data_IF_497653500922
#
_entry.id   IF_497653500922
#
_cell.length_a   1.000
_cell.length_b   1.000
_cell.length_c   1.000
_cell.angle_alpha   90.00
_cell.angle_beta   90.00
_cell.angle_gamma   90.00
#
_symmetry.space_group_name_H-M   'P 1'
#
loop_
_entity.id
_entity.type
_entity.pdbx_description
1 polymer ?
#
# COMPACT_ATOMS: atom_id res chain seq x y z
N UNK A 1 -9.56 35.97 -38.64
CA UNK A 1 -9.69 34.65 -38.78
C UNK A 1 -8.57 34.27 -37.41
N UNK A 2 -8.83 34.47 -36.17
CA UNK A 2 -8.49 34.24 -34.73
C UNK A 2 -8.61 32.45 -34.39
N UNK A 3 -7.38 32.00 -34.64
CA UNK A 3 -7.50 30.47 -34.16
C UNK A 3 -7.23 30.94 -32.33
N UNK A 4 -8.37 30.22 -32.09
CA UNK A 4 -8.16 30.45 -30.32
C UNK A 4 -6.86 29.37 -29.66
N UNK A 5 -5.91 30.22 -29.32
CA UNK A 5 -4.79 29.27 -28.35
C UNK A 5 -5.29 28.56 -27.38
N UNK A 6 -5.12 27.33 -27.31
CA UNK A 6 -5.11 26.15 -26.71
C UNK A 6 -4.38 26.83 -25.30
N UNK A 7 -5.13 26.95 -24.25
CA UNK A 7 -4.12 27.12 -23.05
C UNK A 7 -3.20 25.91 -22.51
N UNK A 8 -1.94 26.62 -21.75
CA UNK A 8 -0.68 25.05 -22.12
C UNK A 8 -0.79 24.25 -20.66
N UNK A 9 -2.17 23.71 -20.23
CA UNK A 9 -2.71 23.22 -19.22
C UNK A 9 -3.12 21.64 -19.87
N UNK A 10 -3.65 21.99 -21.41
CA UNK A 10 -4.61 20.56 -21.52
C UNK A 10 -4.04 19.72 -22.32
N UNK A 11 -2.32 20.13 -22.80
CA UNK A 11 -1.61 18.56 -23.41
C UNK A 11 -1.29 17.45 -22.26
N UNK A 12 -1.11 17.80 -21.17
CA UNK A 12 -1.08 17.11 -20.35
C UNK A 12 -2.60 15.56 -20.00
N UNK A 13 -3.14 15.80 -20.91
CA UNK A 13 -4.84 15.26 -20.92
C UNK A 13 -4.34 13.98 -21.67
N UNK A 14 -3.86 13.79 -22.11
CA UNK A 14 -3.86 12.87 -23.69
C UNK A 14 -3.11 11.55 -23.35
N UNK A 15 -2.36 10.84 -22.30
CA UNK A 15 -2.01 9.92 -21.95
C UNK A 15 -2.45 9.44 -20.93
N UNK A 16 -2.90 8.42 -20.59
CA UNK A 16 -3.95 8.10 -19.90
C UNK A 16 -3.58 6.34 -20.01
N UNK A 17 -2.98 5.80 -19.38
CA UNK A 17 -2.64 4.54 -18.91
C UNK A 17 -3.90 3.50 -18.32
N UNK A 18 -4.20 3.02 -19.42
CA UNK A 18 -5.01 1.43 -18.55
C UNK A 18 -5.68 1.31 -17.73
N UNK A 19 -6.39 2.10 -16.52
CA UNK A 19 -7.01 2.13 -15.58
C UNK A 19 -8.07 2.74 -15.37
N UNK A 20 -9.31 2.18 -14.65
CA UNK A 20 -10.42 2.71 -14.36
C UNK A 20 -10.24 3.94 -13.01
N UNK A 21 -10.30 4.97 -13.20
CA UNK A 21 -10.36 5.81 -11.89
C UNK A 21 -12.08 6.22 -11.21
N UNK A 22 -12.41 6.02 -9.62
CA UNK A 22 -13.42 6.10 -8.89
C UNK A 22 -13.11 7.62 -8.29
N UNK A 23 -14.46 8.22 -8.78
CA UNK A 23 -14.25 9.46 -7.85
C UNK A 23 -15.79 9.31 -7.27
N UNK A 24 -15.36 9.89 -5.71
CA UNK A 24 -16.86 10.11 -5.04
C UNK A 24 -16.95 11.64 -4.54
N UNK A 25 -18.14 12.04 -5.32
CA UNK A 25 -18.86 13.05 -4.65
C UNK A 25 -19.85 13.17 -3.42
N UNK A 26 -20.07 14.16 -2.77
CA UNK A 26 -20.73 14.00 -2.03
C UNK A 26 -21.94 15.56 -1.84
N UNK A 27 -22.48 15.54 -2.02
CA UNK A 27 -23.74 16.45 -1.70
C UNK A 27 -23.69 17.94 -2.51
N UNK A 28 -23.68 17.58 -3.95
CA UNK A 28 -23.09 18.56 -4.58
C UNK A 28 -24.44 19.00 -5.57
N UNK A 29 -24.81 20.50 -5.81
CA UNK A 29 -25.89 20.76 -6.78
C UNK A 29 -25.75 20.34 -7.97
N UNK A 30 -27.23 20.79 -8.41
CA UNK A 30 -27.82 19.92 -9.53
C UNK A 30 -26.87 20.27 -11.17
N UNK A 31 -26.32 21.56 -10.57
CA UNK A 31 -25.21 22.01 -12.21
C UNK A 31 -24.36 21.43 -12.29
N UNK A 32 -23.51 21.29 -10.72
CA UNK A 32 -22.55 20.87 -10.62
C UNK A 32 -22.55 18.98 -11.05
N UNK A 33 -23.93 18.77 -10.18
CA UNK A 33 -24.01 17.38 -10.75
C UNK A 33 -23.76 16.96 -12.30
N UNK A 34 -24.59 17.75 -13.14
CA UNK A 34 -24.86 17.83 -14.31
C UNK A 34 -23.40 18.00 -15.07
N UNK A 35 -23.06 18.78 -14.93
CA UNK A 35 -21.36 18.92 -15.41
C UNK A 35 -20.16 18.10 -14.97
N UNK A 36 -20.32 17.50 -14.13
CA UNK A 36 -19.55 15.99 -13.93
C UNK A 36 -19.83 14.80 -14.90
N UNK A 37 -21.40 14.62 -14.73
CA UNK A 37 -22.02 14.20 -15.99
C UNK A 37 -21.94 13.59 -17.02
N UNK A 38 -22.21 14.97 -17.36
CA UNK A 38 -21.92 15.24 -19.29
C UNK A 38 -20.11 15.10 -19.39
N UNK A 39 -19.22 15.04 -18.44
CA UNK A 39 -17.61 15.25 -18.51
C UNK A 39 -17.21 13.27 -18.44
N UNK A 40 -17.76 13.06 -17.12
CA UNK A 40 -17.00 11.86 -17.11
C UNK A 40 -17.97 10.56 -17.36
N UNK A 41 -19.28 10.62 -17.51
CA UNK A 41 -20.37 9.66 -18.52
C UNK A 41 -19.88 9.01 -19.48
N UNK A 42 -18.89 9.53 -20.57
CA UNK A 42 -18.73 9.05 -21.71
C UNK A 42 -17.14 8.18 -21.42
N UNK A 43 -16.71 8.77 -20.12
CA UNK A 43 -15.36 8.07 -20.66
C UNK A 43 -15.11 7.01 -19.20
N UNK A 44 -15.37 5.67 -19.98
CA UNK A 44 -15.09 4.44 -19.24
C UNK A 44 -14.57 4.30 -18.33
N UNK A 45 -13.41 4.99 -18.62
CA UNK A 45 -12.15 4.74 -17.65
C UNK A 45 -12.27 5.42 -16.24
N UNK A 46 -13.85 6.22 -16.07
CA UNK A 46 -14.00 7.62 -15.21
C UNK A 46 -15.24 6.06 -14.28
N UNK A 47 -15.02 6.34 -13.53
CA UNK A 47 -16.20 5.92 -12.20
C UNK A 47 -16.91 7.14 -11.26
N UNK A 48 -18.03 7.63 -11.70
CA UNK A 48 -18.50 8.91 -10.88
C UNK A 48 -19.89 7.91 -10.21
N UNK A 49 -19.59 8.54 -8.78
CA UNK A 49 -20.72 8.19 -7.93
C UNK A 49 -20.90 9.45 -6.71
N UNK A 50 -21.99 9.63 -6.74
CA UNK A 50 -22.70 11.01 -5.92
C UNK A 50 -23.73 10.53 -5.16
N UNK A 51 -22.96 10.70 -3.64
CA UNK A 51 -23.47 10.23 -2.30
C UNK A 51 -24.50 11.64 -1.99
N UNK A 52 -25.09 10.95 -1.38
CA UNK A 52 -26.50 12.45 -0.64
C UNK A 52 -25.65 13.00 0.72
N UNK A 53 -25.15 11.90 1.45
CA UNK A 53 -24.18 12.65 2.76
C UNK A 53 -23.24 11.89 2.98
N UNK A 54 -22.37 12.17 4.13
CA UNK A 54 -21.34 12.21 4.54
C UNK A 54 -21.04 10.04 4.87
N UNK A 55 -22.40 9.69 5.52
CA UNK A 55 -22.70 8.86 5.78
C UNK A 55 -22.66 7.81 4.68
N UNK A 56 -22.87 7.72 3.98
CA UNK A 56 -23.64 7.39 2.50
C UNK A 56 -22.27 6.84 1.95
N UNK A 57 -21.67 8.25 1.97
CA UNK A 57 -20.15 8.20 1.62
C UNK A 57 -19.44 6.95 2.01
N UNK A 58 -18.82 7.17 3.45
CA UNK A 58 -18.21 6.04 4.23
C UNK A 58 -18.77 5.17 3.77
N UNK A 59 -19.87 4.28 3.49
CA UNK A 59 -20.28 3.15 3.46
C UNK A 59 -20.34 2.57 2.34
N UNK A 60 -19.77 3.33 0.97
CA UNK A 60 -19.19 3.59 -0.11
C UNK A 60 -17.94 3.23 -0.12
N UNK A 61 -17.38 4.27 0.57
CA UNK A 61 -15.70 3.90 0.90
C UNK A 61 -15.18 2.63 1.38
N UNK A 62 -16.84 1.88 2.26
CA UNK A 62 -15.94 0.85 3.11
C UNK A 62 -16.48 -0.59 2.22
N UNK A 63 -17.15 -0.37 1.26
CA UNK A 63 -17.05 -1.59 0.12
C UNK A 63 -15.92 -1.44 -1.04
N UNK A 64 -15.56 -0.51 -1.19
CA UNK A 64 -14.45 -0.15 -2.42
C UNK A 64 -14.02 1.29 -2.13
N UNK A 65 -12.35 1.06 -2.24
CA UNK A 65 -11.64 2.39 -2.09
C UNK A 65 -12.13 3.69 -3.50
N UNK A 66 -11.52 4.47 -3.64
CA UNK A 66 -11.41 5.71 -4.16
C UNK A 66 -10.51 6.06 -4.68
N UNK A 67 -10.38 7.01 -5.64
CA UNK A 67 -9.42 7.54 -5.81
C UNK A 67 -9.32 9.15 -5.25
N UNK A 68 -11.06 9.78 -5.27
CA UNK A 68 -11.58 11.03 -4.61
C UNK A 68 -12.57 10.86 -4.08
N UNK A 69 -12.52 11.88 -3.39
CA UNK A 69 -13.50 12.51 -2.75
C UNK A 69 -13.48 14.09 -2.56
N UNK A 70 -14.74 14.08 -2.96
CA UNK A 70 -15.08 15.57 -2.86
C UNK A 70 -16.27 15.81 -2.03
N UNK A 71 -16.19 16.85 -0.90
CA UNK A 71 -17.37 17.54 0.05
C UNK A 71 -17.05 18.82 0.37
N UNK A 72 -18.34 19.29 0.52
CA UNK A 72 -18.79 20.64 0.90
C UNK A 72 -18.89 20.46 2.66
N UNK A 73 -18.11 20.28 3.62
CA UNK A 73 -18.39 20.05 5.11
C UNK A 73 -19.69 21.72 5.58
N UNK A 74 -19.97 22.27 4.73
CA UNK A 74 -20.36 23.66 5.47
C UNK A 74 -22.16 22.83 5.01
N UNK A 75 -22.45 22.25 3.91
CA UNK A 75 -24.00 21.63 3.96
C UNK A 75 -23.95 20.54 3.93
N UNK A 76 -22.88 19.67 4.55
CA UNK A 76 -23.04 17.61 4.45
C UNK A 76 -23.19 18.06 6.20
N UNK A 77 -23.54 17.55 7.21
CA UNK A 77 -23.58 17.45 8.17
C UNK A 77 -22.33 16.05 8.25
N UNK A 78 -21.36 16.00 8.95
CA UNK A 78 -20.45 15.13 8.99
C UNK A 78 -19.19 15.35 7.96
N UNK A 79 -19.56 16.22 7.11
CA UNK A 79 -18.16 16.50 5.75
C UNK A 79 -16.88 16.38 6.74
N UNK A 80 -16.55 17.07 7.78
CA UNK A 80 -15.09 16.96 8.52
C UNK A 80 -14.91 15.44 8.89
N UNK A 81 -15.68 14.81 9.50
CA UNK A 81 -15.89 13.33 9.77
C UNK A 81 -15.34 12.73 8.73
N UNK A 82 -15.91 13.14 7.85
CA UNK A 82 -15.89 12.18 6.24
C UNK A 82 -14.24 12.24 5.99
N UNK A 83 -13.97 13.51 5.73
CA UNK A 83 -12.24 13.86 5.31
C UNK A 83 -11.10 13.48 6.61
N UNK A 84 -11.48 13.66 7.53
CA UNK A 84 -10.88 12.86 8.43
C UNK A 84 -10.66 11.27 8.75
N UNK A 85 -12.08 10.55 8.43
CA UNK A 85 -11.88 9.31 7.96
C UNK A 85 -11.14 8.69 6.92
N UNK A 86 -11.47 9.35 5.91
CA UNK A 86 -10.72 9.32 4.26
C UNK A 86 -9.27 10.04 4.72
N UNK A 87 -8.72 10.48 5.08
CA UNK A 87 -7.11 10.41 5.44
C UNK A 87 -6.76 9.74 6.37
N UNK A 88 -7.58 8.32 7.73
CA UNK A 88 -7.02 7.76 8.37
C UNK A 88 -7.02 6.46 8.03
N UNK A 89 -7.75 5.99 7.26
CA UNK A 89 -8.21 4.96 6.47
C UNK A 89 -7.53 4.37 5.00
N UNK A 90 -7.64 5.65 4.17
CA UNK A 90 -7.59 5.39 2.92
C UNK A 90 -6.06 6.49 2.69
N UNK A 91 -5.00 6.03 2.49
CA UNK A 91 -3.86 6.72 1.74
C UNK A 91 -3.56 7.17 1.03
N UNK A 92 -4.25 6.53 -0.61
CA UNK A 92 -4.13 6.99 -1.55
C UNK A 92 -5.67 7.85 -2.22
N UNK A 93 -6.52 7.28 -1.16
CA UNK A 93 -7.57 8.83 -1.72
C UNK A 93 -6.94 10.37 -1.52
N UNK A 94 -7.20 10.87 -2.05
CA UNK A 94 -7.47 12.59 -3.08
C UNK A 94 -8.61 13.41 -1.87
N UNK A 95 -8.72 14.30 -1.36
CA UNK A 95 -9.79 14.91 -0.80
C UNK A 95 -9.99 16.35 -1.07
N UNK A 96 -11.11 16.42 -1.59
CA UNK A 96 -10.83 18.17 -1.93
C UNK A 96 -12.42 18.81 -1.33
N UNK A 97 -11.84 19.67 -0.75
CA UNK A 97 -12.83 20.09 0.08
C UNK A 97 -13.38 21.41 -1.10
N UNK A 98 -14.65 21.67 -0.98
CA UNK A 98 -15.27 22.44 -2.46
C UNK A 98 -16.55 23.02 -1.31
N UNK A 99 -16.07 24.60 -0.99
CA UNK A 99 -17.12 25.05 -0.27
C UNK A 99 -17.04 26.73 -0.42
N UNK A 100 -18.33 26.85 0.08
CA UNK A 100 -18.92 28.42 0.13
C UNK A 100 -18.59 29.62 1.17
N UNK A 101 -18.01 28.37 1.81
CA UNK A 101 -17.56 28.63 3.30
C UNK A 101 -15.75 29.58 3.34
N UNK A 102 -15.46 30.64 3.93
CA UNK A 102 -14.08 31.58 3.91
C UNK A 102 -13.87 31.88 5.30
N UNK A 103 -14.47 31.08 5.91
CA UNK A 103 -14.26 31.70 7.43
C UNK A 103 -12.44 30.79 7.58
N UNK A 104 -12.16 31.95 8.76
CA UNK A 104 -10.59 31.08 9.22
C UNK A 104 -10.54 30.62 9.62
N UNK A 105 -11.41 29.91 10.84
CA UNK A 105 -11.59 29.03 12.04
C UNK A 105 -11.91 27.77 11.10
N UNK A 106 -12.86 27.52 9.92
CA UNK A 106 -13.64 26.66 9.18
C UNK A 106 -12.15 26.28 8.54
N UNK A 107 -11.80 26.67 8.07
CA UNK A 107 -10.56 26.89 7.18
C UNK A 107 -9.03 25.65 7.46
N UNK A 108 -8.69 26.52 8.79
CA UNK A 108 -7.82 25.97 9.85
C UNK A 108 -8.27 24.70 10.08
N UNK A 109 -9.75 24.44 10.39
CA UNK A 109 -10.28 22.96 10.56
C UNK A 109 -9.95 21.93 9.57
N UNK A 110 -10.24 22.23 8.06
CA UNK A 110 -10.07 21.98 6.99
C UNK A 110 -8.39 21.73 6.88
N UNK A 111 -7.85 22.29 7.09
CA UNK A 111 -6.36 21.88 7.06
C UNK A 111 -5.68 21.00 8.31
N UNK A 112 -6.45 20.84 9.49
CA UNK A 112 -6.34 19.81 10.27
C UNK A 112 -6.83 18.59 9.87
N UNK A 113 -7.82 18.54 9.12
CA UNK A 113 -8.10 17.42 8.44
C UNK A 113 -7.09 16.62 7.04
N UNK A 114 -6.14 17.44 6.65
CA UNK A 114 -4.77 17.03 5.80
C UNK A 114 -5.63 17.26 4.15
N UNK A 115 -6.88 18.30 4.06
CA UNK A 115 -7.15 17.84 2.82
C UNK A 115 -6.01 18.42 1.89
N UNK A 116 -5.99 17.89 0.43
CA UNK A 116 -5.37 17.83 -0.85
C UNK A 116 -5.89 18.85 -1.59
N UNK A 117 -6.53 19.09 -1.78
CA UNK A 117 -7.37 20.61 -2.44
C UNK A 117 -8.61 21.43 -1.41
N UNK A 118 -8.70 22.61 -2.06
CA UNK A 118 -9.59 23.58 -1.47
C UNK A 118 -10.31 24.30 -3.21
N UNK A 119 -11.52 24.29 -2.83
CA UNK A 119 -12.32 25.36 -4.17
C UNK A 119 -13.25 25.95 -3.35
N UNK A 120 -13.20 27.10 -3.59
CA UNK A 120 -13.72 27.94 -3.27
C UNK A 120 -14.97 28.33 -4.23
N UNK A 121 -16.78 28.24 -3.66
CA UNK A 121 -17.96 28.64 -4.06
C UNK A 121 -18.18 30.28 -4.07
N UNK A 122 -19.14 30.37 -5.21
CA UNK A 122 -19.37 30.03 -6.82
C UNK A 122 -18.41 29.79 -7.73
N UNK A 123 -17.82 28.60 -7.74
CA UNK A 123 -16.89 28.52 -8.86
C UNK A 123 -17.52 27.62 -10.40
N UNK A 124 -17.02 27.68 -11.28
CA UNK A 124 -17.76 27.07 -12.52
C UNK A 124 -17.26 25.86 -12.68
N UNK A 125 -18.72 25.67 -12.81
CA UNK A 125 -19.02 23.60 -13.04
C UNK A 125 -17.83 23.15 -13.62
N UNK A 126 -17.17 23.88 -14.83
CA UNK A 126 -16.00 22.92 -15.63
C UNK A 126 -14.20 23.09 -14.49
N UNK A 127 -14.48 24.17 -13.95
CA UNK A 127 -13.43 24.41 -12.76
C UNK A 127 -13.44 23.59 -11.68
N UNK A 128 -14.63 23.00 -11.29
CA UNK A 128 -14.66 22.11 -10.25
C UNK A 128 -14.45 20.45 -10.66
N UNK A 129 -15.10 20.65 -11.92
CA UNK A 129 -14.60 19.12 -12.86
C UNK A 129 -13.31 19.11 -13.30
N UNK A 130 -12.42 20.09 -13.77
CA UNK A 130 -10.71 20.22 -13.89
C UNK A 130 -10.19 19.96 -12.63
N UNK A 131 -10.54 20.42 -11.39
CA UNK A 131 -9.82 19.92 -10.15
C UNK A 131 -9.96 18.98 -9.44
N UNK A 132 -11.10 18.68 -9.71
CA UNK A 132 -11.59 16.77 -9.34
C UNK A 132 -10.10 15.91 -10.09
N UNK A 133 -10.69 16.53 -11.02
CA UNK A 133 -9.30 15.10 -12.68
C UNK A 133 -7.98 15.26 -12.39
N UNK A 134 -7.48 16.55 -12.00
CA UNK A 134 -5.97 16.69 -11.41
C UNK A 134 -6.07 16.21 -10.14
N UNK A 135 -6.67 16.52 -9.20
CA UNK A 135 -6.56 15.73 -8.00
C UNK A 135 -6.41 14.75 -7.99
N UNK A 136 -6.79 13.65 -8.49
CA UNK A 136 -7.78 12.19 -8.67
C UNK A 136 -6.21 11.37 -9.45
N UNK A 137 -5.74 12.41 -11.02
CA UNK A 137 -4.63 12.07 -11.17
C UNK A 137 -3.29 12.07 -10.63
N UNK A 138 -3.04 13.47 -10.02
CA UNK A 138 -2.02 13.63 -9.23
C UNK A 138 -1.77 12.59 -8.35
N UNK A 139 -2.89 11.95 -7.65
CA UNK A 139 -2.59 10.77 -5.89
C UNK A 139 -2.60 9.72 -7.27
N UNK A 140 -2.66 9.64 -7.78
CA UNK A 140 -2.95 7.77 -8.95
C UNK A 140 -1.11 7.94 -9.41
N UNK A 141 -0.78 9.16 -9.84
CA UNK A 141 0.54 9.21 -10.69
C UNK A 141 1.39 9.32 -9.18
N UNK A 142 1.56 9.85 -8.02
CA UNK A 142 2.21 9.81 -6.80
C UNK A 142 2.16 8.28 -6.33
N UNK A 143 0.83 6.96 -6.26
CA UNK A 143 0.63 6.48 -5.97
C UNK A 143 1.31 5.03 -6.77
N UNK A 144 1.90 5.45 -8.28
CA UNK A 144 2.37 4.58 -9.37
C UNK A 144 3.87 4.63 -9.00
N UNK A 145 4.40 6.12 -8.44
CA UNK A 145 5.76 6.36 -8.15
C UNK A 145 6.29 5.74 -6.97
N UNK A 146 5.22 5.69 -6.20
CA UNK A 146 5.65 5.04 -4.96
C UNK A 146 5.56 3.55 -4.68
N UNK A 147 4.79 2.36 -5.78
CA UNK A 147 4.40 1.40 -5.25
C UNK A 147 5.27 0.85 -4.96
N UNK A 148 5.15 -0.14 -4.41
CA UNK A 148 5.58 -1.24 -3.79
C UNK A 148 6.09 -2.27 -4.77
N UNK A 149 7.26 -3.26 -4.33
CA UNK A 149 6.97 -4.81 -5.03
C UNK A 149 7.74 -5.66 -3.81
N UNK A 150 7.00 -6.18 -3.49
CA UNK A 150 7.02 -7.04 -2.33
C UNK A 150 7.49 -8.60 -2.75
N UNK A 151 8.82 -9.24 -1.69
CA UNK A 151 8.64 -10.18 -2.14
C UNK A 151 9.08 -11.21 -0.44
N UNK A 152 7.73 -11.68 -0.27
CA UNK A 152 7.78 -12.40 1.01
C UNK A 152 8.06 -14.01 0.80
N UNK A 153 9.11 -14.45 1.85
CA UNK A 153 10.07 -15.56 1.29
C UNK A 153 10.14 -15.86 2.99
N UNK A 154 9.26 -17.35 2.76
CA UNK A 154 8.68 -18.59 3.33
C UNK A 154 9.58 -19.96 3.74
N UNK A 155 9.80 -20.30 4.46
CA UNK A 155 10.31 -21.94 4.07
C UNK A 155 8.74 -22.60 3.80
N UNK A 156 7.78 -22.64 4.65
CA UNK A 156 6.85 -23.09 4.90
C UNK A 156 5.31 -22.83 4.49
N UNK A 157 4.09 -23.26 4.26
CA UNK A 157 2.96 -22.91 3.67
C UNK A 157 2.34 -22.40 4.97
N UNK A 158 2.42 -21.35 5.71
CA UNK A 158 2.15 -20.45 6.59
C UNK A 158 3.35 -19.48 7.56
N UNK A 159 4.16 -19.41 7.03
CA UNK A 159 4.98 -18.85 7.79
C UNK A 159 5.14 -17.06 7.89
N UNK A 160 4.64 -17.14 6.76
CA UNK A 160 4.91 -15.16 5.85
C UNK A 160 3.76 -14.75 6.13
N UNK A 161 2.61 -15.65 6.60
CA UNK A 161 1.15 -14.91 7.08
C UNK A 161 1.47 -14.94 8.34
N UNK A 162 1.84 -15.64 9.01
CA UNK A 162 2.48 -15.91 10.57
C UNK A 162 2.96 -14.85 10.83
N UNK A 163 4.29 -14.11 10.21
CA UNK A 163 5.16 -13.56 10.42
C UNK A 163 4.62 -11.85 10.19
N UNK A 164 4.32 -11.50 9.30
CA UNK A 164 3.98 -10.24 8.25
C UNK A 164 2.65 -10.47 7.63
N UNK A 165 2.07 -11.37 7.92
CA UNK A 165 0.38 -11.41 7.15
C UNK A 165 -0.40 -9.95 7.24
N UNK A 166 -0.14 -8.79 8.60
CA UNK A 166 -0.69 -7.74 8.49
C UNK A 166 -0.25 -6.71 7.58
N UNK A 167 1.09 -6.68 7.95
CA UNK A 167 1.97 -5.73 6.92
C UNK A 167 1.61 -6.14 5.13
N UNK A 168 1.59 -7.54 4.96
CA UNK A 168 0.94 -7.75 3.49
C UNK A 168 -0.71 -7.13 3.21
N UNK A 169 -0.93 -7.19 4.22
CA UNK A 169 -2.29 -6.84 3.79
C UNK A 169 -2.58 -5.64 3.88
N UNK A 170 -1.72 -4.51 4.75
CA UNK A 170 -1.15 -3.12 4.49
C UNK A 170 -0.73 -3.13 3.17
N UNK A 171 0.45 -3.77 2.45
CA UNK A 171 1.04 -3.72 1.25
C UNK A 171 -0.41 -3.59 0.30
N UNK A 172 -1.23 -4.65 0.29
CA UNK A 172 -2.28 -4.74 -0.51
C UNK A 172 -3.21 -3.61 -0.42
N UNK A 173 -3.61 -3.05 0.42
CA UNK A 173 -4.49 -1.63 0.69
C UNK A 173 -3.69 -0.73 0.73
N UNK A 174 -2.60 -0.85 0.12
CA UNK A 174 -1.66 0.69 -0.72
C UNK A 174 -1.28 0.49 -1.88
N UNK A 175 -1.67 -1.11 -2.70
CA UNK A 175 -1.52 -1.12 -4.10
C UNK A 175 -0.70 -1.66 -4.58
N UNK A 176 0.42 -2.03 -3.75
CA UNK A 176 1.44 -2.92 -4.05
C UNK A 176 1.94 -4.18 -4.36
N UNK A 177 2.64 -4.48 -5.31
CA UNK A 177 2.34 -5.70 -6.16
C UNK A 177 2.72 -6.68 -4.93
N UNK A 178 2.68 -8.27 -4.83
CA UNK A 178 2.89 -8.71 -3.52
C UNK A 178 2.83 -10.11 -4.27
N UNK A 179 4.11 -10.97 -4.22
CA UNK A 179 4.87 -11.64 -3.97
C UNK A 179 5.27 -12.83 -2.92
N UNK A 180 4.87 -14.04 -2.95
CA UNK A 180 4.91 -14.82 -1.42
C UNK A 180 5.54 -16.25 -2.30
N UNK A 181 6.66 -16.29 -1.63
CA UNK A 181 7.59 -17.41 -2.52
C UNK A 181 7.80 -18.55 -0.90
N UNK A 182 6.96 -19.26 -0.87
CA UNK A 182 7.21 -20.23 -0.48
C UNK A 182 8.48 -21.86 -0.81
N UNK A 183 9.47 -22.08 0.04
CA UNK A 183 10.47 -22.88 -0.37
C UNK A 183 10.07 -24.57 -0.49
N UNK A 184 9.33 -25.21 0.73
CA UNK A 184 8.80 -26.30 0.86
C UNK A 184 7.31 -26.47 0.28
N UNK A 185 6.68 -27.69 0.29
CA UNK A 185 5.56 -27.64 0.31
C UNK A 185 5.06 -28.32 1.84
N UNK A 186 5.93 -28.26 2.57
CA UNK A 186 5.14 -28.49 4.20
C UNK A 186 4.64 -29.79 4.47
N UNK A 187 5.49 -31.04 4.13
CA UNK A 187 5.54 -32.19 3.81
C UNK A 187 5.20 -32.91 5.26
N UNK A 188 6.44 -32.36 6.36
CA UNK A 188 6.05 -32.76 7.84
C UNK A 188 4.77 -32.26 8.45
N UNK A 189 4.27 -31.01 7.92
CA UNK A 189 3.51 -30.53 8.91
C UNK A 189 2.05 -31.08 8.10
N UNK A 190 2.00 -31.75 7.39
CA UNK A 190 0.64 -32.60 6.95
C UNK A 190 0.67 -33.07 4.94
N UNK A 191 -0.61 -32.81 4.74
CA UNK A 191 -0.91 -33.35 3.09
C UNK A 191 -0.53 -32.31 2.48
N UNK A 192 0.43 -32.52 1.46
CA UNK A 192 0.65 -31.17 0.94
C UNK A 192 0.01 -30.92 0.17
N UNK A 193 -1.01 -31.29 -0.93
CA UNK A 193 -1.80 -30.81 -1.51
C UNK A 193 -2.63 -29.76 -0.65
N UNK A 194 -3.37 -30.64 0.45
CA UNK A 194 -4.18 -29.48 0.97
C UNK A 194 -3.20 -28.51 1.63
N UNK A 195 -1.78 -28.34 1.99
CA UNK A 195 -1.27 -27.21 2.12
C UNK A 195 -1.14 -26.42 1.54
N UNK A 196 -0.89 -26.97 -0.05
CA UNK A 196 -1.14 -26.04 -1.46
C UNK A 196 -2.31 -25.31 -1.19
N UNK A 197 -3.65 -26.10 -1.41
CA UNK A 197 -4.71 -25.20 -1.60
C UNK A 197 -5.35 -24.37 -0.62
N UNK A 198 -4.92 -24.55 1.24
CA UNK A 198 -4.63 -23.64 2.28
C UNK A 198 -4.12 -22.07 1.80
N UNK A 199 -2.68 -22.20 1.03
CA UNK A 199 -1.38 -21.43 0.76
C UNK A 199 -2.12 -20.85 -0.47
N UNK A 200 -2.86 -20.89 -1.61
CA UNK A 200 -3.14 -20.37 -2.20
C UNK A 200 -4.72 -19.83 -1.93
N UNK A 201 -5.09 -20.13 -1.00
CA UNK A 201 -6.32 -19.20 -0.57
C UNK A 201 -6.19 -18.21 0.40
N UNK A 202 -4.73 -18.37 1.31
CA UNK A 202 -4.38 -17.63 1.60
C UNK A 202 -4.02 -16.31 0.92
N UNK A 203 -3.30 -16.41 -0.06
CA UNK A 203 -2.40 -15.76 -0.96
C UNK A 203 -3.76 -14.36 -1.63
N UNK A 204 -4.22 -15.27 -1.85
CA UNK A 204 -5.68 -14.71 -2.86
C UNK A 204 -6.44 -13.91 -1.68
N UNK A 205 -6.37 -13.90 -0.06
CA UNK A 205 -7.02 -13.03 0.58
C UNK A 205 -6.44 -11.45 0.85
N UNK A 206 -4.86 -11.54 -0.02
CA UNK A 206 -4.15 -10.37 -0.06
C UNK A 206 -3.37 -10.09 -1.58
N UNK A 207 -4.10 -11.12 -2.30
CA UNK A 207 -3.96 -10.31 -3.77
C UNK A 207 -2.71 -10.68 -4.19
N UNK A 208 -2.15 -11.88 -3.93
CA UNK A 208 -0.61 -11.90 -3.32
C UNK A 208 -0.59 -13.17 -4.92
N UNK A 209 0.86 -13.21 -5.64
CA UNK A 209 1.08 -14.17 -6.44
C UNK A 209 1.74 -15.25 -5.49
N UNK A 210 1.37 -15.83 -5.33
CA UNK A 210 2.18 -17.38 -4.85
C UNK A 210 3.13 -18.09 -5.67
N UNK A 211 3.96 -18.88 -5.47
CA UNK A 211 5.31 -19.68 -5.86
C UNK A 211 5.40 -20.42 -4.44
N UNK A 212 5.27 -22.03 -4.94
CA UNK A 212 5.20 -23.16 -4.32
C UNK A 212 6.62 -23.82 -4.58
N UNK A 213 7.48 -23.71 -3.63
CA UNK A 213 8.99 -24.38 -4.16
C UNK A 213 8.53 -25.90 -4.01
N UNK A 214 9.93 -26.59 -4.44
CA UNK A 214 9.75 -28.17 -4.36
C UNK A 214 11.12 -28.90 -3.58
N UNK A 215 11.57 -27.63 -2.47
CA UNK A 215 12.87 -28.12 -1.39
C UNK A 215 11.95 -29.33 -0.47
N UNK A 216 12.77 -29.98 -0.31
CA UNK A 216 12.01 -31.28 0.82
C UNK A 216 12.54 -30.66 2.60
N UNK A 217 11.19 -30.14 2.77
CA UNK A 217 10.53 -29.90 3.74
C UNK A 217 11.73 -30.60 5.40
N UNK A 218 11.97 -30.17 5.73
CA UNK A 218 13.35 -30.65 7.50
C UNK A 218 14.50 -30.33 6.75
N UNK A 219 14.74 -30.14 5.39
CA UNK A 219 16.02 -30.18 4.95
C UNK A 219 16.48 -29.84 3.90
N UNK A 220 16.21 -27.92 4.24
CA UNK A 220 16.19 -26.76 3.12
C UNK A 220 17.48 -26.56 4.11
N UNK A 221 18.29 -26.24 2.99
CA UNK A 221 19.84 -25.88 3.40
C UNK A 221 19.90 -24.50 2.45
N UNK A 222 21.27 -23.50 3.48
CA UNK A 222 21.12 -22.05 2.52
C UNK A 222 22.64 -22.28 1.41
N UNK A 223 22.45 -23.11 1.18
CA UNK A 223 23.20 -23.60 -0.16
C UNK A 223 22.76 -23.13 -1.18
N UNK A 224 23.55 -23.23 -2.85
CA UNK A 224 23.11 -22.56 -4.27
C UNK A 224 22.14 -22.52 -4.53
N UNK A 225 21.25 -24.16 -4.37
CA UNK A 225 19.97 -24.63 -4.82
C UNK A 225 19.07 -23.42 -4.08
N UNK A 226 18.61 -23.21 -2.76
CA UNK A 226 18.07 -21.99 -1.97
C UNK A 226 17.88 -21.17 -2.37
N UNK A 227 19.42 -20.54 -2.67
CA UNK A 227 19.55 -19.26 -2.98
C UNK A 227 19.46 -18.81 -4.91
N UNK A 228 19.10 -20.03 -5.52
CA UNK A 228 18.71 -20.27 -7.04
C UNK A 228 17.94 -19.68 -7.24
N UNK A 229 16.76 -20.30 -6.36
CA UNK A 229 15.54 -20.02 -6.61
C UNK A 229 14.93 -19.10 -5.62
N UNK A 230 15.52 -18.04 -5.15
CA UNK A 230 15.16 -16.68 -4.52
C UNK A 230 15.98 -16.08 -5.18
N UNK A 231 17.26 -16.00 -5.84
CA UNK A 231 17.45 -14.97 -6.98
C UNK A 231 16.50 -14.97 -7.97
N UNK A 232 15.83 -16.37 -8.77
CA UNK A 232 14.79 -16.31 -9.63
C UNK A 232 13.44 -15.41 -9.33
N UNK A 233 13.10 -15.19 -8.10
CA UNK A 233 11.91 -14.77 -8.04
C UNK A 233 12.36 -13.02 -7.74
N UNK A 234 13.41 -13.03 -6.99
CA UNK A 234 14.15 -11.55 -7.36
C UNK A 234 14.27 -11.06 -8.40
N UNK A 235 14.76 -11.71 -9.42
CA UNK A 235 15.09 -11.26 -10.44
C UNK A 235 13.60 -11.16 -11.80
N UNK A 236 12.62 -11.81 -11.37
CA UNK A 236 11.21 -11.97 -12.23
C UNK A 236 10.60 -10.66 -11.76
N UNK A 237 10.80 -10.26 -10.08
CA UNK A 237 9.64 -9.50 -9.52
C UNK A 237 10.47 -7.97 -9.23
N UNK A 238 11.48 -7.86 -8.92
CA UNK A 238 12.77 -6.90 -9.16
C UNK A 238 12.51 -6.12 -7.50
N UNK A 239 12.34 -6.73 -6.77
CA UNK A 239 11.66 -6.48 -5.56
C UNK A 239 12.10 -5.25 -4.68
N UNK A 240 11.47 -3.95 -4.12
CA UNK A 240 12.00 -3.12 -3.46
C UNK A 240 11.78 -3.17 -2.05
N UNK A 241 11.25 -4.23 -1.42
CA UNK A 241 10.89 -5.00 -0.38
C UNK A 241 10.54 -6.49 -0.17
N UNK A 242 11.99 -7.11 0.79
CA UNK A 242 12.34 -8.32 0.80
C UNK A 242 11.41 -8.72 2.76
N UNK A 243 10.97 -9.52 2.61
CA UNK A 243 10.74 -10.30 3.98
C UNK A 243 10.92 -11.66 3.94
N UNK A 244 12.08 -11.99 4.67
CA UNK A 244 11.74 -13.21 4.98
C UNK A 244 12.57 -13.61 6.69
N UNK A 245 12.79 -14.82 6.83
CA UNK A 245 13.00 -15.33 8.23
C UNK A 245 14.28 -14.52 8.97
N UNK A 246 14.07 -14.64 10.30
CA UNK A 246 15.30 -13.99 11.22
C UNK A 246 15.99 -15.36 11.63
N UNK A 247 17.33 -14.80 12.15
CA UNK A 247 18.31 -15.99 12.70
C UNK A 247 18.04 -16.51 13.62
N UNK A 248 17.70 -15.73 14.77
CA UNK A 248 16.93 -15.56 15.81
C UNK A 248 15.84 -16.74 16.57
N UNK A 249 15.62 -18.04 15.32
CA UNK A 249 14.54 -19.05 15.33
C UNK A 249 14.86 -20.24 15.70
N UNK A 250 14.30 -21.26 16.08
CA UNK A 250 14.99 -22.93 16.61
C UNK A 250 14.84 -23.60 15.45
N UNK A 251 13.93 -23.19 14.69
CA UNK A 251 13.79 -24.54 13.38
C UNK A 251 14.90 -24.10 12.18
N UNK A 252 15.59 -25.31 12.12
CA UNK A 252 16.55 -25.51 11.27
C UNK A 252 16.13 -24.31 9.44
N UNK A 253 14.76 -24.89 8.87
CA UNK A 253 15.33 -24.45 7.41
C UNK A 253 14.79 -22.53 7.80
N UNK A 254 14.26 -22.39 8.68
CA UNK A 254 13.84 -20.70 8.62
C UNK A 254 15.27 -20.25 9.02
N UNK A 255 16.32 -20.64 10.00
CA UNK A 255 17.60 -20.07 9.61
C UNK A 255 18.13 -20.56 8.25
N UNK A 256 18.00 -21.61 7.61
CA UNK A 256 18.75 -21.97 6.14
C UNK A 256 18.32 -20.52 5.32
N UNK A 257 17.09 -20.28 5.52
CA UNK A 257 15.73 -19.61 4.21
C UNK A 257 16.48 -18.22 4.76
N UNK A 258 16.41 -17.70 5.95
CA UNK A 258 16.96 -16.70 6.19
C UNK A 258 18.75 -16.25 5.43
N UNK A 259 19.70 -17.53 5.77
CA UNK A 259 21.27 -17.07 5.23
C UNK A 259 20.86 -17.16 3.57
N UNK A 260 20.33 -17.81 2.83
CA UNK A 260 19.96 -17.78 1.64
C UNK A 260 19.36 -16.75 1.23
N UNK A 261 18.10 -15.93 1.90
CA UNK A 261 17.53 -14.60 1.20
C UNK A 261 18.59 -13.20 1.43
N UNK A 262 19.51 -13.40 2.36
CA UNK A 262 20.61 -12.33 2.70
C UNK A 262 21.43 -12.50 1.45
N UNK A 263 21.95 -13.51 1.12
CA UNK A 263 22.51 -13.79 0.04
C UNK A 263 22.15 -13.47 -1.70
N UNK A 264 21.14 -13.88 -1.76
CA UNK A 264 20.37 -13.65 -2.97
C UNK A 264 19.50 -12.38 -3.12
N UNK A 265 19.20 -11.91 -1.68
CA UNK A 265 18.65 -10.24 -1.79
C UNK A 265 19.93 -8.92 -1.76
N UNK A 266 21.19 -9.22 -1.66
CA UNK A 266 21.89 -8.24 -2.04
C UNK A 266 21.87 -6.80 -2.10
N UNK A 267 21.78 -7.04 -3.55
CA UNK A 267 21.15 -5.87 -4.33
C UNK A 267 19.63 -5.14 -4.23
N UNK A 268 18.99 -6.03 -3.50
CA UNK A 268 17.24 -5.08 -2.86
C UNK A 268 17.15 -4.21 -2.26
N UNK A 269 16.90 -2.65 -1.98
CA UNK A 269 16.77 -2.01 -1.37
C UNK A 269 16.88 -1.96 0.19
N UNK A 270 15.93 -3.11 0.29
CA UNK A 270 14.88 -3.13 1.86
C UNK A 270 15.15 -4.79 2.23
N UNK A 271 15.60 -5.25 3.06
CA UNK A 271 15.59 -6.63 3.36
C UNK A 271 15.32 -6.71 5.13
N UNK A 272 13.72 -7.00 5.26
CA UNK A 272 13.50 -6.96 6.28
C UNK A 272 13.19 -8.52 6.87
N UNK A 273 13.24 -9.04 8.60
CA UNK A 273 13.08 -10.49 8.80
C UNK A 273 12.29 -10.11 9.81
N UNK A 274 11.10 -10.82 9.58
CA UNK A 274 9.87 -11.01 10.69
C UNK A 274 9.87 -12.19 11.72
N UNK A 275 9.17 -12.77 12.42
CA UNK A 275 9.23 -12.97 13.77
C UNK A 275 7.79 -14.38 13.63
N UNK A 276 8.34 -15.11 14.12
CA UNK A 276 7.78 -16.98 14.00
C UNK A 276 7.62 -17.18 15.18
N UNK A 277 6.93 -18.05 15.40
CA UNK A 277 5.94 -19.28 16.72
C UNK A 277 7.02 -19.28 17.20
N UNK A 278 8.65 -20.16 16.43
CA UNK A 278 9.39 -20.38 16.57
C UNK A 278 10.88 -19.49 16.87
N UNK A 279 10.89 -18.57 16.85
CA UNK A 279 11.38 -17.40 17.27
C UNK A 279 11.72 -17.19 18.74
N UNK A 280 12.88 -17.15 19.10
CA UNK A 280 13.39 -16.70 20.50
C UNK A 280 13.33 -15.84 21.01
N UNK A 281 13.52 -15.64 22.21
CA UNK A 281 13.52 -14.68 23.34
C UNK A 281 15.00 -13.51 22.70
N UNK A 282 15.68 -13.90 22.18
CA UNK A 282 16.64 -13.75 21.22
C UNK A 282 15.93 -12.25 20.04
N UNK A 283 15.07 -12.69 19.71
CA UNK A 283 14.46 -11.28 18.84
C UNK A 283 14.42 -10.65 18.88
N UNK A 284 14.77 -9.40 18.25
CA UNK A 284 14.85 -8.01 19.00
C UNK A 284 14.98 -7.02 17.64
N UNK A 285 13.41 -6.65 17.80
CA UNK A 285 12.93 -5.90 16.00
C UNK A 285 13.60 -4.03 16.62
N UNK A 286 13.56 -4.02 15.03
CA UNK A 286 13.81 -2.32 14.96
C UNK A 286 12.61 -1.43 14.23
N UNK A 287 11.47 -2.40 13.66
CA UNK A 287 10.39 -1.51 13.01
C UNK A 287 9.19 -2.05 13.03
N UNK A 288 8.09 -1.19 13.38
CA UNK A 288 6.85 -1.95 13.84
C UNK A 288 5.94 -1.57 12.75
N UNK A 289 5.29 -2.43 12.34
CA UNK A 289 4.33 -2.37 10.94
C UNK A 289 2.92 -2.20 12.00
N UNK A 290 2.36 -0.67 12.01
CA UNK A 290 1.17 -0.24 12.33
C UNK A 290 -0.33 -1.74 11.39
N UNK A 291 -0.41 -2.48 12.13
CA UNK A 291 -1.81 -3.36 11.01
C UNK A 291 -3.15 -3.37 12.25
N UNK A 292 -3.29 -2.12 13.15
CA UNK A 292 -4.11 -2.16 13.95
C UNK A 292 -5.74 -2.26 13.00
N UNK A 293 -5.65 -1.62 11.72
CA UNK A 293 -6.94 -1.89 10.55
C UNK A 293 -6.43 -3.06 10.19
N UNK A 294 -5.80 -3.88 10.27
CA UNK A 294 -5.60 -5.18 9.30
C UNK A 294 -5.24 -6.53 10.22
N UNK A 295 -5.63 -6.35 11.68
CA UNK A 295 -5.76 -7.46 12.65
C UNK A 295 -6.80 -8.59 11.70
N UNK A 296 -7.62 -8.52 11.34
CA UNK A 296 -8.68 -9.41 11.04
C UNK A 296 -8.26 -10.07 9.40
N UNK A 297 -7.51 -9.15 8.96
CA UNK A 297 -6.96 -9.79 7.76
C UNK A 297 -5.52 -10.34 8.23
N UNK A 298 -4.86 -10.75 8.88
CA UNK A 298 -4.24 -11.29 8.99
C UNK A 298 -4.59 -12.91 10.10
N UNK A 299 -5.35 -12.71 10.92
CA UNK A 299 -6.40 -13.73 11.56
C UNK A 299 -7.36 -14.12 10.28
N UNK A 300 -7.51 -13.65 8.97
CA UNK A 300 -8.00 -14.40 8.08
C UNK A 300 -7.07 -15.29 7.32
N UNK A 301 -5.88 -14.77 6.42
CA UNK A 301 -4.75 -15.14 6.37
C UNK A 301 -4.02 -16.48 7.19
N UNK A 302 -3.84 -16.60 8.23
CA UNK A 302 -3.42 -17.60 9.06
C UNK A 302 -4.21 -18.42 9.09
N UNK A 303 -5.91 -17.98 9.17
CA UNK A 303 -7.28 -18.82 9.21
C UNK A 303 -7.54 -20.25 8.27
N UNK A 304 -6.33 -19.65 7.18
CA UNK A 304 -6.76 -20.52 5.83
C UNK A 304 -6.40 -21.87 5.83
N UNK A 305 -4.74 -21.51 6.94
CA UNK A 305 -4.79 -23.18 6.99
C UNK A 305 -5.07 -24.08 8.35
N UNK A 306 -5.89 -24.19 7.78
CA UNK A 306 -7.08 -25.05 8.84
C UNK A 306 -6.33 -26.13 9.14
N UNK A 307 -5.28 -26.97 8.76
CA UNK A 307 -5.04 -28.31 8.87
C UNK A 307 -3.88 -28.12 10.17
N UNK A 308 -3.72 -26.87 9.89
CA UNK A 308 -2.35 -25.97 10.97
C UNK A 308 -2.79 -25.45 12.69
N UNK A 309 -3.94 -24.51 12.15
CA UNK A 309 -4.52 -23.87 13.11
C UNK A 309 -5.39 -24.67 14.34
N UNK A 310 -5.37 -26.07 13.98
CA UNK A 310 -6.17 -26.88 14.80
C UNK A 310 -5.46 -27.11 16.09
N UNK A 311 -4.01 -27.53 15.53
CA UNK A 311 -2.98 -28.45 15.83
C UNK A 311 -2.11 -27.57 16.46
N UNK A 312 -2.31 -25.91 16.17
CA UNK A 312 -0.73 -25.30 16.84
C UNK A 312 -1.52 -24.00 17.64
N UNK A 313 -1.04 -23.89 19.16
CA UNK A 313 -1.82 -23.19 20.02
C UNK A 313 -0.98 -21.52 19.79
N UNK A 314 0.12 -21.80 19.28
CA UNK A 314 0.65 -20.60 19.11
C UNK A 314 0.33 -19.18 17.60
N UNK A 315 -1.01 -19.54 17.34
CA UNK A 315 -1.52 -19.29 15.94
C UNK A 315 -2.70 -19.26 16.28
N UNK A 316 -3.33 -19.36 17.79
CA UNK A 316 -4.79 -19.09 17.65
C UNK A 316 -5.01 -17.86 17.68
N UNK A 317 -6.17 -16.74 17.46
CA UNK A 317 -6.78 -15.71 17.34
C UNK A 317 -6.31 -14.82 18.36
N UNK A 318 -6.69 -15.14 19.74
CA UNK A 318 -6.09 -14.50 20.69
C UNK A 318 -4.28 -14.03 20.99
N UNK A 319 -3.94 -15.02 20.61
CA UNK A 319 -2.32 -15.16 20.43
C UNK A 319 -2.06 -14.40 19.97
N UNK A 320 -2.24 -14.24 18.63
CA UNK A 320 -2.19 -13.63 17.65
C UNK A 320 -2.30 -11.99 17.89
N UNK A 321 -3.56 -11.81 18.51
CA UNK A 321 -3.80 -10.04 18.73
C UNK A 321 -3.09 -9.96 20.14
N UNK A 322 -2.64 -10.98 20.80
CA UNK A 322 -1.80 -10.48 22.10
C UNK A 322 -0.82 -10.25 21.64
N UNK A 323 -0.21 -10.90 20.58
CA UNK A 323 1.30 -10.73 20.58
C UNK A 323 1.45 -9.50 19.54
N UNK A 324 0.59 -9.26 19.11
CA UNK A 324 0.44 -7.70 18.26
C UNK A 324 -0.03 -6.44 19.11
N UNK A 325 -0.49 -6.66 19.97
CA UNK A 325 -0.83 -5.98 20.97
C UNK A 325 0.62 -5.52 22.15
N UNK A 326 1.32 -6.32 22.39
CA UNK A 326 2.42 -6.39 23.20
C UNK A 326 3.71 -5.46 22.18
N UNK A 327 3.64 -5.80 20.92
CA UNK A 327 4.84 -5.17 20.36
C UNK A 327 4.13 -3.19 19.71
N UNK A 328 2.75 -3.45 19.95
CA UNK A 328 2.26 -2.05 19.38
C UNK A 328 2.75 -0.89 20.51
N UNK A 329 2.81 -1.21 21.75
CA UNK A 329 3.36 -0.68 22.98
C UNK A 329 4.89 0.03 22.40
N UNK A 330 5.90 -0.53 21.77
CA UNK A 330 7.06 0.24 21.61
C UNK A 330 6.81 1.14 20.40
N UNK A 331 5.65 1.39 19.68
CA UNK A 331 5.95 2.22 18.74
C UNK A 331 4.79 3.08 18.73
N UNK A 332 3.43 3.15 19.90
CA UNK A 332 2.58 3.99 19.86
C UNK A 332 1.34 3.31 19.06
N UNK A 333 1.69 2.24 18.73
CA UNK A 333 0.38 1.65 17.75
C UNK A 333 -0.75 0.65 18.67
N UNK A 334 -2.17 0.42 17.88
CA UNK A 334 -2.91 -0.30 19.25
C UNK A 334 -2.20 -1.44 18.84
N UNK A 335 -1.69 -2.07 17.50
CA UNK A 335 -1.74 -3.73 17.19
C UNK A 335 -0.14 -3.13 16.20
N UNK A 336 0.58 -3.76 16.37
CA UNK A 336 1.86 -3.89 15.46
C UNK A 336 2.76 -5.31 15.04
N UNK A 337 3.15 -5.41 14.28
CA UNK A 337 4.20 -6.35 13.30
C UNK A 337 5.77 -6.06 13.98
N UNK A 338 6.12 -6.87 14.66
CA UNK A 338 7.27 -6.56 14.97
C UNK A 338 8.91 -6.94 13.92
N UNK A 339 9.92 -6.11 13.05
CA UNK A 339 10.76 -6.78 12.24
C UNK A 339 11.51 -6.36 12.40
N UNK A 340 12.84 -6.97 12.10
CA UNK A 340 14.41 -6.58 12.51
C UNK A 340 14.33 -6.19 10.91
N UNK A 341 14.71 -4.98 10.91
CA UNK A 341 15.72 -4.36 9.19
C UNK A 341 17.09 -4.88 9.58
N UNK A 342 17.41 -5.49 8.72
CA UNK A 342 18.80 -5.87 7.69
C UNK A 342 19.38 -4.94 7.11
N UNK A 343 18.24 -4.33 6.24
CA UNK A 343 18.98 -3.34 5.17
C UNK A 343 17.50 -2.36 5.38
N UNK A 344 18.10 -1.05 5.20
CA UNK A 344 16.77 -0.39 4.68
C UNK A 344 17.54 1.03 3.59
N UNK A 345 17.36 1.17 2.79
CA UNK A 345 17.90 2.29 2.11
C UNK A 345 16.80 3.50 1.72
N UNK A 346 16.73 4.71 2.01
CA UNK A 346 15.85 5.63 2.22
C UNK A 346 14.72 5.31 0.65
N UNK A 347 13.99 5.61 0.20
CA UNK A 347 13.78 5.61 -0.74
C UNK A 347 13.39 7.19 -1.14
N UNK A 348 14.77 7.76 -1.54
CA UNK A 348 14.07 9.36 -2.14
C UNK A 348 13.87 8.94 -3.57
N UNK A 349 12.69 9.90 -3.42
CA UNK A 349 12.58 10.11 -4.76
C UNK A 349 12.43 9.56 -5.73
N UNK A 350 12.40 8.30 -6.51
CA UNK A 350 13.20 7.69 -7.75
C UNK A 350 13.71 9.31 -8.81
N UNK A 351 14.94 9.84 -8.55
CA UNK A 351 15.22 10.62 -9.76
C UNK A 351 14.61 10.43 -11.06
N UNK A 352 14.15 10.58 -11.59
CA UNK A 352 13.69 10.48 -13.43
C UNK A 352 14.99 11.02 -13.83
N UNK A 353 15.65 9.69 -14.80
CA UNK A 353 16.72 9.56 -15.35
C UNK A 353 16.95 10.57 -16.35
N UNK A 354 15.53 11.18 -16.89
CA UNK A 354 15.32 11.99 -17.70
C UNK A 354 15.10 13.42 -17.70
N UNK A 355 15.58 13.39 -16.04
CA UNK A 355 15.15 15.57 -15.53
C UNK A 355 16.80 16.47 -15.46
N UNK A 356 17.96 15.66 -15.72
CA UNK A 356 19.08 15.98 -15.85
C UNK A 356 19.93 16.35 -17.33
N UNK A 357 18.92 17.77 -17.37
CA UNK A 357 19.60 18.44 -18.59
C UNK A 357 18.78 19.88 -18.59
N UNK A 358 18.88 20.69 -17.63
CA UNK A 358 18.79 21.90 -17.45
C UNK A 358 19.58 22.32 -16.40
N UNK A 359 20.52 22.46 -16.20
CA UNK A 359 21.44 23.25 -15.13
C UNK A 359 22.00 24.52 -16.52
N UNK A 360 21.80 25.98 -15.97
CA UNK A 360 22.02 26.83 -16.66
C UNK A 360 23.85 27.21 -15.93
N UNK A 361 24.57 27.22 -16.90
CA UNK A 361 26.00 27.62 -17.26
C UNK A 361 26.07 29.07 -16.53
N UNK A 362 27.09 29.19 -14.91
CA UNK A 362 27.10 30.17 -14.97
C UNK A 362 27.84 31.23 -15.84
N UNK A 363 27.24 32.48 -15.82
CA UNK A 363 27.80 33.11 -16.92
C UNK A 363 29.24 33.70 -16.18
N UNK A 364 30.01 33.80 -17.50
CA UNK A 364 31.41 34.39 -16.99
C UNK A 364 31.66 35.78 -16.57
N UNK A 365 31.25 36.36 -15.89
CA UNK A 365 32.10 37.37 -15.27
C UNK A 365 33.19 38.16 -16.26
N UNK A 366 32.85 39.14 -17.09
CA UNK A 366 34.19 40.08 -17.60
C UNK A 366 34.50 40.50 -16.49
N UNK A 367 35.90 40.64 -16.05
CA UNK A 367 37.14 41.40 -15.19
C UNK A 367 37.37 42.69 -16.04
N UNK A 368 36.70 43.66 -14.57
CA UNK A 368 36.64 45.05 -15.35
C UNK A 368 36.93 45.82 -14.42
N UNK A 369 38.36 45.81 -14.05
CA UNK A 369 39.43 47.30 -13.71
C UNK A 369 39.75 47.08 -12.24
N UNK A 370 41.19 46.72 -12.00
CA UNK A 370 42.22 48.40 -12.23
C UNK A 370 43.95 48.26 -11.91
#
# INVERSE_FOLDING_TARGET
MNQPQEKPRLSLVRQIPDQRLRILVVNVDAVVTAALKDAFDPVATISLEIAPDAETAMRSLSVAPCDLVAVDPAVSPGGFALLKYVKDNFRWTATLLATHNQDPQFLRHAVKCRIDGLLFRPAAPTEFVEQVLLLAQAVHARRRRQQKRVLAIGAHPDDVEIGCGGALAKHNADYDVLHILTLSRGAAGGDVNLRAVEAHNAAALVGARLELGKLRDTYITDGAETISIIEAAIRELQPTDVYTHSLEDTHQDHRAVHTASLVAARSVPNVYCYQTPSSTVEFKPHRFVDITHYIEQKIALIGAYKSQVDRMESIQPDVILSTARYWGRFAGYVLAEPLRIVRQRDSGVAIDPDEESTQPQPGSMADSGT
#
